data_IF_368070537005
#
_entry.id   IF_368070537005
#
_cell.length_a   1.000
_cell.length_b   1.000
_cell.length_c   1.000
_cell.angle_alpha   90.00
_cell.angle_beta   90.00
_cell.angle_gamma   90.00
#
_symmetry.space_group_name_H-M   'P 1'
#
loop_
_entity.id
_entity.type
_entity.pdbx_description
1 polymer ?
#
# COMPACT_ATOMS: atom_id res chain seq x y z
N UNK A 1 -6.02 -5.45 3.55
CA UNK A 1 -6.84 -4.09 2.84
C UNK A 1 -4.76 -3.64 2.33
N UNK A 2 -5.19 -2.54 1.15
CA UNK A 2 -3.90 -2.10 0.38
C UNK A 2 -3.71 -0.79 0.60
N UNK A 3 -2.96 -0.12 1.22
CA UNK A 3 -2.66 1.08 1.22
C UNK A 3 -1.46 1.85 0.07
N UNK A 4 -1.70 2.87 -0.51
CA UNK A 4 -0.26 3.30 -0.81
C UNK A 4 -0.18 4.89 -1.10
N UNK A 5 0.95 5.04 -0.88
CA UNK A 5 1.76 5.86 -0.45
C UNK A 5 1.38 6.92 -1.95
N UNK A 6 0.71 8.34 -1.57
CA UNK A 6 0.62 9.34 -2.39
C UNK A 6 2.05 9.61 -3.58
N UNK A 7 2.69 9.31 -3.32
CA UNK A 7 3.85 9.87 -4.09
C UNK A 7 4.30 8.42 -4.64
N UNK A 8 3.52 7.49 -4.76
CA UNK A 8 3.41 6.06 -5.76
C UNK A 8 2.48 6.65 -6.71
N UNK A 9 1.33 6.85 -5.61
CA UNK A 9 0.09 6.87 -7.10
C UNK A 9 0.29 7.94 -8.04
N UNK A 10 1.19 9.63 -7.85
CA UNK A 10 1.61 10.65 -8.78
C UNK A 10 2.18 9.67 -9.31
N UNK A 11 3.73 8.98 -9.35
CA UNK A 11 4.13 8.47 -10.46
C UNK A 11 3.97 7.29 -10.77
N UNK A 12 2.52 6.61 -10.58
CA UNK A 12 2.19 5.38 -11.63
C UNK A 12 1.87 4.89 -12.69
N UNK A 13 2.39 5.88 -13.61
CA UNK A 13 2.35 5.38 -14.78
C UNK A 13 4.36 5.09 -15.04
N UNK A 14 5.28 6.19 -14.47
CA UNK A 14 6.40 5.80 -14.41
C UNK A 14 6.51 4.31 -13.51
N UNK A 15 6.05 4.04 -12.73
CA UNK A 15 6.25 2.79 -11.94
C UNK A 15 5.67 1.61 -13.47
N UNK A 16 4.48 2.40 -13.40
CA UNK A 16 3.99 0.76 -14.57
C UNK A 16 4.57 0.19 -16.00
N UNK A 17 5.59 1.42 -16.09
CA UNK A 17 6.23 1.13 -17.07
C UNK A 17 7.71 0.13 -17.00
N UNK A 18 7.87 0.34 -15.42
CA UNK A 18 8.86 -0.62 -14.83
C UNK A 18 8.83 -2.22 -14.25
N UNK A 19 7.60 -1.74 -14.01
CA UNK A 19 6.69 -2.66 -13.23
C UNK A 19 5.14 -3.52 -13.65
N UNK A 20 5.62 -4.35 -14.75
CA UNK A 20 4.37 -4.97 -15.56
C UNK A 20 3.33 -5.56 -14.72
N UNK A 21 3.31 -6.01 -13.50
CA UNK A 21 2.14 -6.60 -12.78
C UNK A 21 1.90 -5.32 -12.18
N UNK A 22 2.00 -4.77 -11.67
CA UNK A 22 1.90 -3.27 -10.97
C UNK A 22 0.69 -2.56 -12.08
N UNK A 23 1.55 -2.46 -13.39
CA UNK A 23 0.72 -2.06 -14.46
C UNK A 23 -0.63 -3.04 -15.02
N UNK A 24 -0.54 -4.03 -14.51
CA UNK A 24 -1.94 -4.67 -15.31
C UNK A 24 -2.81 -4.59 -14.32
N UNK A 25 -2.38 -4.60 -12.77
CA UNK A 25 -3.44 -4.26 -11.73
C UNK A 25 -3.82 -2.75 -11.64
N UNK A 26 -3.36 -1.41 -12.11
CA UNK A 26 -3.67 -0.57 -11.83
C UNK A 26 -4.56 -0.12 -13.29
N UNK A 27 -4.53 -0.42 -14.40
CA UNK A 27 -5.30 -0.52 -15.26
C UNK A 27 -6.52 -0.97 -15.10
N UNK A 28 -6.88 -1.53 -14.02
CA UNK A 28 -7.90 -1.90 -13.80
C UNK A 28 -9.35 -0.87 -13.56
N UNK A 29 -10.50 -0.87 -13.89
CA UNK A 29 -11.48 0.26 -13.35
C UNK A 29 -11.92 0.21 -12.25
N UNK A 30 -11.60 -0.87 -11.77
CA UNK A 30 -11.88 -1.33 -10.02
C UNK A 30 -10.96 -0.84 -9.24
N UNK A 31 -10.05 -0.65 -9.77
CA UNK A 31 -9.05 -0.03 -8.81
C UNK A 31 -8.76 1.12 -8.05
N UNK A 32 -9.01 1.03 -6.14
CA UNK A 32 -9.46 1.65 -5.59
C UNK A 32 -7.90 2.16 -5.01
N UNK A 33 -7.65 3.56 -4.89
CA UNK A 33 -6.31 3.94 -3.96
C UNK A 33 -7.07 4.22 -2.95
N UNK A 34 -6.19 4.06 -1.80
CA UNK A 34 -6.74 3.86 -0.11
C UNK A 34 -5.19 4.36 0.23
N UNK A 35 -5.40 5.62 1.40
CA UNK A 35 -4.29 6.26 2.02
C UNK A 35 -4.83 5.47 3.47
N UNK A 36 -4.34 5.35 4.75
CA UNK A 36 -3.64 5.37 5.27
C UNK A 36 -5.30 6.11 6.71
N UNK A 37 -5.55 7.26 6.05
CA UNK A 37 -6.65 8.18 6.30
C UNK A 37 -8.00 7.84 5.81
N UNK A 38 -7.99 7.37 5.01
CA UNK A 38 -9.08 6.93 4.34
C UNK A 38 -9.90 5.39 4.81
N UNK A 39 -8.59 4.64 5.35
CA UNK A 39 -8.95 3.62 5.56
C UNK A 39 -9.42 3.57 7.04
N UNK A 40 -8.77 4.63 8.12
CA UNK A 40 -9.19 4.79 9.43
C UNK A 40 -10.65 5.23 9.37
N UNK A 41 -11.35 6.30 8.29
CA UNK A 41 -12.68 6.68 8.56
C UNK A 41 -13.20 5.71 8.02
N UNK A 42 -12.74 4.96 6.85
CA UNK A 42 -14.12 3.39 6.65
C UNK A 42 -13.96 3.04 7.64
N UNK A 43 -12.96 2.39 8.79
CA UNK A 43 -12.91 1.65 10.09
C UNK A 43 -13.91 2.25 11.27
N UNK A 44 -13.71 3.49 11.39
CA UNK A 44 -14.60 4.29 12.45
C UNK A 44 -15.95 4.22 12.00
N UNK A 45 -16.78 4.98 10.48
CA UNK A 45 -17.79 4.52 10.34
C UNK A 45 -18.56 3.14 10.20
N UNK A 46 -17.82 1.96 9.95
CA UNK A 46 -18.05 0.33 10.20
C UNK A 46 -17.91 -0.53 11.47
N UNK A 47 -17.17 0.66 12.69
CA UNK A 47 -17.15 0.05 13.80
C UNK A 47 -16.06 -1.44 13.74
N UNK A 48 -14.72 -1.16 12.66
CA UNK A 48 -13.80 -2.11 12.34
C UNK A 48 -12.79 -1.40 13.61
N UNK A 49 -12.88 -2.55 14.64
CA UNK A 49 -11.43 -2.37 15.80
C UNK A 49 -9.81 -2.22 14.69
N UNK A 50 -10.07 -2.97 13.86
CA UNK A 50 -8.53 -3.29 13.33
C UNK A 50 -8.28 -4.00 11.93
N UNK A 51 -7.07 -3.70 11.19
CA UNK A 51 -7.32 -4.06 10.14
C UNK A 51 -5.84 -4.57 9.64
N UNK A 52 -5.25 -5.61 9.14
CA UNK A 52 -4.42 -6.15 8.76
C UNK A 52 -4.21 -5.40 6.95
N UNK A 53 -3.08 -4.49 7.10
CA UNK A 53 -2.76 -3.74 5.92
C UNK A 53 -1.27 -4.00 5.14
N UNK A 54 -1.20 -3.97 3.95
CA UNK A 54 -0.25 -4.23 3.09
C UNK A 54 0.32 -3.03 1.95
N UNK A 55 0.90 -2.89 1.70
CA UNK A 55 1.30 -2.40 0.61
C UNK A 55 1.99 -3.31 -0.84
N UNK A 56 1.43 -2.29 -2.15
CA UNK A 56 1.50 -3.42 -3.03
C UNK A 56 3.27 -3.65 -3.06
N UNK A 57 3.12 -5.26 -3.49
CA UNK A 57 4.82 -5.85 -3.35
C UNK A 57 5.32 -5.39 -5.19
N UNK A 58 6.75 -4.71 -5.44
CA UNK A 58 7.13 -4.61 -6.81
C UNK A 58 8.40 -5.50 -7.04
N UNK A 59 8.49 -5.59 -7.91
CA UNK A 59 10.18 -6.37 -8.36
C UNK A 59 11.65 -5.51 -8.06
N UNK A 60 11.14 -4.14 -7.76
CA UNK A 60 12.01 -3.58 -7.39
C UNK A 60 11.94 -3.62 -5.92
N UNK A 61 13.28 -4.00 -4.97
CA UNK A 61 13.14 -3.58 -3.32
C UNK A 61 12.92 -2.14 -3.21
N UNK A 62 13.39 -1.19 -3.35
CA UNK A 62 13.37 -0.03 -2.83
C UNK A 62 12.07 0.25 -3.78
N UNK A 63 11.22 0.02 -3.96
CA UNK A 63 9.53 0.49 -3.92
C UNK A 63 9.07 -0.12 -3.01
N UNK A 64 9.52 -1.60 -2.60
CA UNK A 64 9.41 -2.53 -1.46
C UNK A 64 9.02 -1.72 -0.05
N UNK A 65 10.51 -1.57 -0.18
CA UNK A 65 10.83 -0.46 0.66
C UNK A 65 10.05 0.58 1.23
N UNK A 66 9.53 1.12 0.36
CA UNK A 66 8.94 2.62 -0.05
C UNK A 66 7.54 2.30 0.62
N UNK A 67 6.78 1.24 0.45
CA UNK A 67 5.36 0.71 0.68
C UNK A 67 5.35 -0.17 2.17
N UNK A 68 6.46 -0.64 2.81
CA UNK A 68 6.69 -1.01 3.74
C UNK A 68 6.68 0.24 4.99
N UNK A 69 7.78 1.30 4.71
CA UNK A 69 8.00 2.44 5.52
C UNK A 69 7.06 3.61 5.61
N UNK A 70 5.99 3.40 4.70
CA UNK A 70 4.60 4.00 4.73
C UNK A 70 3.00 2.95 5.24
N UNK A 71 3.72 1.80 5.18
CA UNK A 71 2.85 0.80 6.49
C UNK A 71 3.01 0.78 7.45
N UNK A 72 4.38 0.81 7.96
CA UNK A 72 4.61 0.80 9.05
C UNK A 72 4.63 2.22 9.69
N UNK A 73 4.78 3.49 9.18
CA UNK A 73 4.25 4.47 10.08
C UNK A 73 2.95 4.71 10.22
N UNK A 74 2.27 4.16 9.34
CA UNK A 74 0.80 4.04 8.76
C UNK A 74 0.47 3.69 10.55
N UNK A 75 1.02 2.30 11.11
CA UNK A 75 0.79 1.61 11.90
C UNK A 75 1.39 2.28 13.10
N UNK A 76 2.21 2.89 13.51
CA UNK A 76 2.67 3.73 14.68
C UNK A 76 1.45 4.81 14.72
N UNK A 77 1.09 5.68 13.57
CA UNK A 77 0.07 7.03 13.74
C UNK A 77 -0.87 6.66 14.29
N UNK A 78 -1.81 5.28 13.85
CA UNK A 78 -2.66 4.87 14.23
C UNK A 78 -2.93 3.44 15.26
N UNK A 79 -2.19 3.40 15.97
CA UNK A 79 -2.23 3.43 17.87
C UNK A 79 -2.59 1.74 17.48
N UNK A 80 -2.16 1.06 16.86
CA UNK A 80 -2.17 -0.80 16.80
C UNK A 80 -3.47 -1.10 15.91
N UNK A 81 -4.27 0.17 15.28
CA UNK A 81 -5.85 -0.28 14.43
C UNK A 81 -5.17 -0.74 13.42
N UNK A 82 -3.63 -0.49 12.89
CA UNK A 82 -3.74 -1.03 11.80
C UNK A 82 -2.22 -1.84 11.72
N UNK A 83 -2.74 -3.27 11.04
CA UNK A 83 -1.59 -4.22 11.87
C UNK A 83 -0.67 -4.51 10.78
N UNK A 84 0.49 -4.23 10.35
CA UNK A 84 1.20 -4.17 9.50
C UNK A 84 2.05 -5.06 8.78
N UNK A 85 1.89 -5.44 7.19
CA UNK A 85 2.68 -6.79 6.66
C UNK A 85 2.93 -6.17 5.37
N UNK A 86 4.37 -6.27 5.48
CA UNK A 86 5.59 -5.89 4.89
C UNK A 86 5.46 -6.76 3.59
N UNK A 87 5.98 -5.83 2.51
CA UNK A 87 6.42 -6.87 1.41
C UNK A 87 7.76 -6.55 1.32
N UNK A 88 7.99 -7.98 0.20
CA UNK A 88 9.24 -7.69 -0.27
C UNK A 88 9.28 -8.62 -1.77
N UNK A 89 10.22 -8.57 -2.66
CA UNK A 89 10.34 -8.96 -3.75
C UNK A 89 11.12 -10.44 -3.58
N UNK A 90 10.46 -11.40 -4.24
CA UNK A 90 11.00 -12.65 -3.67
C UNK A 90 12.31 -13.25 -3.96
N UNK A 91 12.87 -12.30 -5.41
CA UNK A 91 13.91 -12.37 -5.63
C UNK A 91 15.22 -11.23 -4.98
N UNK A 92 14.48 -10.42 -4.37
CA UNK A 92 15.30 -9.73 -3.88
C UNK A 92 16.33 -10.40 -2.82
N UNK A 93 17.82 -9.90 -3.17
CA UNK A 93 19.03 -10.49 -2.84
C UNK A 93 19.48 -9.83 -1.36
#
# INVERSE_FOLDING_TARGET
MHICPPEIERERKKISEKEPWFGGMINSKVHKWGTAESLINHMDLHGIKSSLVTGFAFRDQGLCRIMNDYVLDSARRCMGRIIPLAVVSPCAK
#
